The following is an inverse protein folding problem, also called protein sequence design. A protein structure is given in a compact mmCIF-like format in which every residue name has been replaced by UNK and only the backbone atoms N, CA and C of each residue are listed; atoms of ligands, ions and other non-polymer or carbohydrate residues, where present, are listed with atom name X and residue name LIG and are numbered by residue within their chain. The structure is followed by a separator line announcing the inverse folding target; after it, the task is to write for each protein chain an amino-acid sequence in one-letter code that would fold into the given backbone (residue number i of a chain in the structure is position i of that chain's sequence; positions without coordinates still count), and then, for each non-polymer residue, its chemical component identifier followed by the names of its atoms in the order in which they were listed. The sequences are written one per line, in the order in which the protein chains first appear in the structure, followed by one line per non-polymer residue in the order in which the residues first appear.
data_IF_099143634253
#
_entry.id   IF_099143634253
#
_cell.length_a   1.000
_cell.length_b   1.000
_cell.length_c   1.000
_cell.angle_alpha   90.00
_cell.angle_beta   90.00
_cell.angle_gamma   90.00
#
_symmetry.space_group_name_H-M   'P 1'
#
loop_
_entity.id
_entity.type
_entity.pdbx_description
1 polymer ?
#
# COMPACT_ATOMS: atom_id res chain seq x y z
N UNK A 1 9.34 -26.60 14.64
CA UNK A 1 9.86 -27.46 13.57
C UNK A 1 7.91 -27.11 13.02
N UNK A 2 8.20 -27.08 11.56
CA UNK A 2 6.64 -26.67 11.23
C UNK A 2 5.86 -28.03 11.47
N UNK A 3 4.55 -28.51 11.55
CA UNK A 3 3.41 -29.33 11.35
C UNK A 3 4.07 -30.04 9.90
N UNK A 4 3.55 -31.64 9.95
CA UNK A 4 3.38 -31.99 8.53
C UNK A 4 2.62 -31.62 7.56
N UNK A 5 0.99 -30.99 8.25
CA UNK A 5 0.33 -30.02 7.68
C UNK A 5 1.32 -29.24 6.32
N UNK A 6 1.77 -28.40 7.18
CA UNK A 6 2.60 -26.97 6.31
C UNK A 6 3.58 -27.97 5.44
N UNK A 7 4.13 -28.54 5.59
CA UNK A 7 5.27 -29.68 4.50
C UNK A 7 4.45 -30.09 3.25
N UNK A 8 3.37 -30.47 2.90
CA UNK A 8 2.12 -30.43 1.92
C UNK A 8 1.63 -29.39 1.35
N UNK A 9 2.26 -28.27 1.67
CA UNK A 9 1.68 -27.08 1.10
C UNK A 9 2.91 -26.78 0.19
N UNK A 10 2.75 -26.25 -1.15
CA UNK A 10 3.96 -25.55 -1.60
C UNK A 10 3.87 -24.06 -1.24
N UNK A 11 3.88 -23.75 0.24
CA UNK A 11 3.83 -22.24 0.34
C UNK A 11 5.61 -21.70 0.26
N UNK A 12 5.80 -21.39 -0.42
CA UNK A 12 6.72 -20.14 -0.81
C UNK A 12 6.71 -19.01 0.01
N UNK A 13 7.31 -19.41 1.56
CA UNK A 13 7.42 -17.94 2.22
C UNK A 13 8.29 -17.27 1.37
N UNK A 14 8.38 -16.08 0.67
CA UNK A 14 8.95 -15.58 0.26
C UNK A 14 9.26 -14.07 1.39
N UNK A 15 10.71 -13.40 1.30
CA UNK A 15 10.47 -12.26 2.12
C UNK A 15 9.35 -11.32 1.37
N UNK A 16 8.96 -10.80 2.32
CA UNK A 16 7.04 -10.11 1.84
C UNK A 16 7.57 -9.38 0.29
N UNK A 17 7.00 -9.65 -0.25
CA UNK A 17 6.89 -8.46 -1.74
C UNK A 17 6.99 -7.32 -1.28
N UNK A 18 8.28 -6.14 -1.69
CA UNK A 18 8.11 -4.97 -1.04
C UNK A 18 6.84 -3.95 -1.81
N UNK A 19 6.61 -4.77 -3.05
CA UNK A 19 5.48 -4.83 -3.98
C UNK A 19 4.21 -4.33 -3.24
N UNK A 20 4.04 -5.53 -2.21
CA UNK A 20 2.89 -5.03 -1.34
C UNK A 20 2.96 -4.71 -0.58
N UNK A 21 4.04 -4.47 0.18
CA UNK A 21 4.20 -3.68 1.04
C UNK A 21 3.56 -2.11 0.55
N UNK A 22 4.21 -1.62 -0.39
CA UNK A 22 4.33 -0.39 -0.71
C UNK A 22 2.44 -0.03 -1.19
N UNK A 23 2.02 -0.93 -2.18
CA UNK A 23 0.49 -1.34 -2.14
C UNK A 23 -0.28 -0.93 -0.98
N UNK A 24 -0.06 -1.64 0.36
CA UNK A 24 -0.73 -1.40 1.39
C UNK A 24 -0.45 -0.46 2.35
N UNK A 25 1.15 0.04 2.49
CA UNK A 25 1.08 1.31 3.08
C UNK A 25 0.20 2.68 2.09
N UNK A 26 0.85 2.53 0.89
CA UNK A 26 -0.33 3.76 0.36
C UNK A 26 -1.74 3.73 0.54
N UNK A 27 -2.09 2.55 0.96
CA UNK A 27 -4.08 2.64 0.89
C UNK A 27 -4.05 3.11 2.12
N UNK A 28 -2.93 2.50 3.41
CA UNK A 28 -3.04 3.44 4.59
C UNK A 28 -2.79 4.63 4.93
N UNK A 29 -1.75 5.00 4.10
CA UNK A 29 -1.95 6.57 3.84
C UNK A 29 -2.75 7.48 3.76
N UNK A 30 -3.61 6.88 2.22
CA UNK A 30 -4.54 7.49 1.92
C UNK A 30 -5.95 7.53 2.69
N UNK A 31 -6.20 6.63 3.50
CA UNK A 31 -6.93 6.19 4.16
C UNK A 31 -6.87 7.44 5.79
N UNK A 32 -5.50 7.38 6.09
CA UNK A 32 -5.46 8.02 7.08
C UNK A 32 -5.62 9.88 7.16
N UNK A 33 -4.92 10.09 5.92
CA UNK A 33 -4.77 11.48 5.13
C UNK A 33 -6.22 11.82 5.23
N UNK A 34 -7.47 10.43 4.73
CA UNK A 34 -8.64 10.75 4.54
C UNK A 34 -9.83 11.28 6.14
N UNK A 35 -9.34 10.66 7.15
CA UNK A 35 -9.86 10.54 8.54
C UNK A 35 -9.29 11.86 9.44
N UNK A 36 -8.55 12.55 8.72
CA UNK A 36 -7.85 13.51 9.83
C UNK A 36 -7.84 14.04 11.08
N UNK A 37 -7.22 12.53 11.90
CA UNK A 37 -7.11 12.26 13.27
C UNK A 37 -6.34 13.30 13.62
N UNK A 38 -6.34 13.75 15.35
CA UNK A 38 -5.43 14.22 15.99
C UNK A 38 -3.59 14.24 15.96
N UNK A 39 -3.61 13.01 15.66
CA UNK A 39 -2.82 12.09 15.58
C UNK A 39 -1.93 11.41 14.67
N UNK A 40 -2.57 12.57 13.13
CA UNK A 40 -2.31 12.25 11.55
C UNK A 40 -0.70 12.33 11.20
N UNK A 41 -0.33 13.50 12.14
CA UNK A 41 1.45 13.52 11.43
C UNK A 41 2.84 12.66 12.43
N UNK A 42 2.25 12.39 13.64
CA UNK A 42 2.72 10.78 14.08
C UNK A 42 2.64 9.86 13.89
N UNK A 43 1.66 9.52 13.28
CA UNK A 43 1.39 8.40 12.41
C UNK A 43 1.91 7.78 10.88
N UNK A 44 1.68 9.22 10.23
CA UNK A 44 2.47 8.74 9.39
C UNK A 44 4.09 9.31 8.92
N UNK A 45 4.57 9.95 9.91
CA UNK A 45 5.96 10.26 10.36
C UNK A 45 6.45 8.44 10.67
N UNK A 46 6.08 7.60 11.42
CA UNK A 46 6.40 5.96 11.33
C UNK A 46 6.05 5.24 10.35
N UNK A 47 5.23 5.09 9.42
CA UNK A 47 4.96 5.17 8.30
C UNK A 47 5.65 5.20 7.19
N UNK A 48 6.34 6.48 6.90
CA UNK A 48 7.02 7.13 6.47
C UNK A 48 8.64 6.48 6.63
N UNK A 49 8.38 6.06 7.96
CA UNK A 49 10.17 5.51 8.07
C UNK A 49 10.42 3.73 7.95
N UNK A 50 9.09 3.57 8.12
CA UNK A 50 8.92 2.14 7.36
C UNK A 50 9.14 1.88 5.98
N UNK A 51 7.67 2.62 5.27
CA UNK A 51 7.93 2.25 3.58
C UNK A 51 7.89 3.90 3.32
N UNK A 52 9.23 4.75 2.66
CA UNK A 52 8.76 5.97 2.24
C UNK A 52 7.94 6.42 1.18
N UNK A 53 8.25 4.90 0.48
CA UNK A 53 7.77 5.27 -1.14
C UNK A 53 5.97 5.33 -0.82
N UNK A 54 5.53 4.02 0.27
CA UNK A 54 3.95 4.24 0.14
C UNK A 54 3.24 4.64 0.66
N UNK A 55 4.33 5.57 1.78
CA UNK A 55 3.43 6.53 2.00
C UNK A 55 3.76 8.02 1.49
N UNK A 56 4.55 8.11 0.23
CA UNK A 56 5.23 8.85 -0.87
C UNK A 56 3.69 8.83 -2.26
N UNK A 57 3.49 7.71 -2.34
CA UNK A 57 2.55 7.52 -3.30
C UNK A 57 1.14 7.37 -2.93
N UNK A 58 0.64 6.91 -1.20
CA UNK A 58 -0.68 6.74 -0.86
C UNK A 58 -0.78 8.86 -0.62
N UNK A 59 0.18 9.77 -0.74
CA UNK A 59 -0.28 11.22 -0.19
C UNK A 59 -0.48 11.67 -1.64
N UNK A 60 0.38 11.50 -2.42
CA UNK A 60 0.27 11.74 -4.09
C UNK A 60 -1.24 11.31 -5.23
N UNK A 61 -1.54 10.07 -4.57
CA UNK A 61 -2.70 9.71 -4.89
C UNK A 61 -3.93 10.03 -4.42
N UNK A 62 -3.52 10.48 -3.14
CA UNK A 62 -4.86 10.84 -2.00
C UNK A 62 -5.26 12.75 -3.28
N UNK A 63 -3.68 13.02 -2.84
CA UNK A 63 -4.12 14.37 -3.32
C UNK A 63 -5.10 14.96 -4.45
N UNK A 64 -4.44 13.76 -5.98
CA UNK A 64 -5.13 13.87 -6.94
C UNK A 64 -6.78 13.26 -6.69
N UNK A 65 -7.21 12.89 -6.15
CA UNK A 65 -8.69 12.30 -5.56
C UNK A 65 -8.74 10.89 -6.90
N UNK A 66 -7.53 10.22 -6.81
CA UNK A 66 -7.41 8.93 -7.45
C UNK A 66 -8.67 7.75 -7.01
N UNK A 67 -8.43 7.19 -5.37
CA UNK A 67 -9.34 6.68 -4.89
C UNK A 67 -10.69 6.84 -4.76
N UNK A 68 -10.93 8.33 -4.94
CA UNK A 68 -12.17 8.87 -5.03
C UNK A 68 -12.61 8.30 -6.39
N UNK A 69 -12.09 8.65 -7.58
CA UNK A 69 -12.44 8.44 -8.59
C UNK A 69 -12.35 7.11 -9.19
N UNK A 70 -11.55 6.02 -8.48
CA UNK A 70 -11.18 4.56 -8.44
C UNK A 70 -12.90 4.37 -7.98
N UNK A 71 -13.29 4.60 -6.64
CA UNK A 71 -14.44 4.11 -6.19
C UNK A 71 -15.38 4.48 -7.39
N UNK A 72 -16.43 5.39 -7.66
CA UNK A 72 -16.85 6.19 -8.15
C UNK A 72 -17.11 5.60 -9.85
N UNK A 73 -15.96 5.15 -10.69
CA UNK A 73 -15.77 4.40 -12.06
C UNK A 73 -15.75 2.49 -11.41
N UNK A 74 -15.79 2.35 -10.12
CA UNK A 74 -15.86 1.05 -10.02
C UNK A 74 -14.83 -0.03 -10.47
N UNK A 75 -13.37 0.68 -10.59
CA UNK A 75 -12.20 0.36 -10.70
C UNK A 75 -12.16 -1.43 -10.28
N UNK A 76 -11.57 -2.11 -10.86
CA UNK A 76 -11.18 -3.53 -10.39
C UNK A 76 -10.21 -3.34 -9.31
N UNK A 77 -9.99 -4.06 -8.42
CA UNK A 77 -8.63 -4.14 -7.35
C UNK A 77 -7.48 -4.42 -8.01
N UNK A 78 -7.42 -5.29 -9.32
CA UNK A 78 -6.32 -5.32 -9.88
C UNK A 78 -5.68 -4.17 -10.62
N UNK A 79 -6.44 -3.33 -10.86
CA UNK A 79 -6.40 -2.09 -11.65
C UNK A 79 -5.54 -1.21 -10.84
N UNK A 80 -6.34 -1.01 -9.72
CA UNK A 80 -5.81 -0.07 -8.52
C UNK A 80 -4.52 -0.76 -8.31
N UNK A 81 -4.31 -1.87 -7.91
CA UNK A 81 -2.69 -2.55 -7.39
C UNK A 81 -1.90 -2.29 -8.52
N UNK A 82 -2.31 -2.35 -9.79
CA UNK A 82 -1.14 -2.02 -11.06
C UNK A 82 -0.95 -0.52 -10.89
N UNK A 83 -2.12 0.46 -10.88
CA UNK A 83 -1.47 1.80 -10.86
C UNK A 83 -0.88 2.26 -9.56
N UNK A 84 -1.20 1.73 -8.34
CA UNK A 84 -0.23 2.22 -7.51
C UNK A 84 1.20 1.96 -7.21
N UNK A 85 1.17 0.35 -7.82
CA UNK A 85 2.75 0.13 -8.12
C UNK A 85 3.23 0.77 -8.93
N UNK A 86 2.75 0.65 -10.55
CA UNK A 86 3.44 1.40 -11.33
C UNK A 86 3.66 2.77 -10.98
N UNK A 87 3.10 3.85 -10.10
CA UNK A 87 3.35 4.83 -9.37
C UNK A 87 4.67 4.73 -8.60
N UNK A 88 4.97 3.80 -8.25
CA UNK A 88 6.08 3.62 -7.43
C UNK A 88 7.16 2.94 -8.28
N UNK A 89 6.80 2.25 -9.25
CA UNK A 89 8.19 1.84 -10.41
C UNK A 89 8.74 3.27 -10.83
N UNK A 90 7.93 4.19 -11.17
CA UNK A 90 8.39 5.22 -11.62
C UNK A 90 9.14 6.67 -10.85
N UNK A 91 9.45 6.19 -9.49
CA UNK A 91 10.32 6.93 -8.20
C UNK A 91 11.24 6.01 -7.77
N UNK A 92 11.54 4.73 -9.01
CA UNK A 92 12.79 4.41 -8.61
C UNK A 92 12.95 3.15 -7.64
N UNK A 93 11.73 2.80 -7.20
CA UNK A 93 11.22 1.53 -6.25
C UNK A 93 11.69 0.22 -6.93
#
# INVERSE_FOLDING_TARGET
AATPYLSSKKIKVGMADTTLEVFQLALVTAFELKREHSRLTEFLERLQSDCPVGVAVGTELFKRGYFSQAIKENYPAGQVFQDVVGCALQRGF
#
